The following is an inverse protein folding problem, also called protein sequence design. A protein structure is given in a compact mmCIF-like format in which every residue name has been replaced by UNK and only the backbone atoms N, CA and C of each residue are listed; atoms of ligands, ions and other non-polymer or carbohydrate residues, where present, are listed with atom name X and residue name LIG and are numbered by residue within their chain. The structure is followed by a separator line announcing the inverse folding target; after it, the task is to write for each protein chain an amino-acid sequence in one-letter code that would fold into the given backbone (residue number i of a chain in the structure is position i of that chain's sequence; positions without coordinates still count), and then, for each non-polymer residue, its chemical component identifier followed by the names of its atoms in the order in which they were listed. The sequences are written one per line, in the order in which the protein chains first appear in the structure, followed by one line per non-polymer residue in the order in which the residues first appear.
data_IF_447931056837
#
_entry.id   IF_447931056837
#
_cell.length_a   1.000
_cell.length_b   1.000
_cell.length_c   1.000
_cell.angle_alpha   90.00
_cell.angle_beta   90.00
_cell.angle_gamma   90.00
#
_symmetry.space_group_name_H-M   'P 1'
#
loop_
_entity.id
_entity.type
_entity.pdbx_description
1 polymer ?
#
# COMPACT_ATOMS: atom_id res chain seq x y z
N UNK A 1 -12.85 -20.20 53.19
CA UNK A 1 -13.56 -19.94 52.27
C UNK A 1 -13.28 -18.47 51.23
N UNK A 2 -13.37 -17.41 52.69
CA UNK A 2 -12.86 -16.00 52.25
C UNK A 2 -11.08 -15.77 51.31
N UNK A 3 -10.49 -16.52 51.59
CA UNK A 3 -9.23 -16.46 50.92
C UNK A 3 -8.88 -17.40 49.20
N UNK A 4 -10.33 -18.00 49.21
CA UNK A 4 -10.07 -18.32 47.96
C UNK A 4 -11.12 -17.49 47.12
N UNK A 5 -12.37 -16.54 47.58
CA UNK A 5 -12.50 -15.27 46.78
C UNK A 5 -11.83 -14.27 46.61
N UNK A 6 -10.63 -14.30 47.37
CA UNK A 6 -9.75 -12.70 47.21
C UNK A 6 -8.44 -13.48 45.82
N UNK A 7 -8.55 -14.85 45.92
CA UNK A 7 -7.53 -15.16 44.87
C UNK A 7 -8.32 -14.84 43.40
N UNK A 8 -9.59 -15.12 43.45
CA UNK A 8 -10.35 -15.46 41.96
C UNK A 8 -10.70 -13.59 41.68
N UNK A 9 -10.65 -12.74 42.97
CA UNK A 9 -10.77 -11.12 42.61
C UNK A 9 -9.31 -10.59 41.97
N UNK A 10 -7.87 -11.24 42.45
CA UNK A 10 -7.00 -10.88 42.07
C UNK A 10 -6.29 -11.19 40.70
N UNK A 11 -6.62 -12.49 40.17
CA UNK A 11 -6.94 -13.63 38.86
C UNK A 11 -7.65 -12.56 37.93
N UNK A 12 -9.12 -12.17 38.52
CA UNK A 12 -9.83 -11.22 37.33
C UNK A 12 -9.06 -9.62 37.01
N UNK A 13 -8.83 -9.10 38.39
CA UNK A 13 -8.01 -7.69 38.13
C UNK A 13 -6.89 -7.45 36.92
N UNK A 14 -5.90 -8.94 36.55
CA UNK A 14 -5.15 -8.88 36.20
C UNK A 14 -4.97 -8.77 34.46
N UNK A 15 -6.33 -9.22 34.10
CA UNK A 15 -6.27 -9.69 32.57
C UNK A 15 -6.82 -8.66 31.91
N UNK A 16 -7.12 -7.05 32.12
CA UNK A 16 -7.51 -6.24 30.68
C UNK A 16 -6.13 -5.65 30.60
N UNK A 17 -4.91 -5.82 31.45
CA UNK A 17 -3.66 -4.81 30.64
C UNK A 17 -2.94 -5.78 29.78
N UNK A 18 -2.64 -6.65 29.33
CA UNK A 18 -2.43 -7.72 28.11
C UNK A 18 -2.90 -7.50 26.60
N UNK A 19 -4.11 -6.25 26.91
CA UNK A 19 -5.08 -6.38 25.58
C UNK A 19 -5.02 -4.94 24.69
N UNK A 20 -3.63 -4.19 25.06
CA UNK A 20 -3.38 -3.40 24.61
C UNK A 20 -2.38 -3.19 23.47
N UNK A 21 -2.29 -3.62 22.10
CA UNK A 21 -1.60 -2.84 21.06
C UNK A 21 -1.80 -4.58 20.12
N UNK A 22 -3.29 -5.11 19.98
CA UNK A 22 -3.33 -5.79 18.98
C UNK A 22 -4.11 -5.30 17.95
N UNK A 23 -3.46 -4.31 17.19
CA UNK A 23 -4.15 -3.81 16.08
C UNK A 23 -4.33 -4.82 15.01
N UNK A 24 -6.01 -4.89 14.89
CA UNK A 24 -6.60 -5.32 13.91
C UNK A 24 -5.26 -5.59 12.23
N UNK A 25 -4.59 -6.34 12.40
CA UNK A 25 -4.24 -6.50 10.78
C UNK A 25 -5.16 -6.60 9.74
N UNK A 26 -4.76 -6.22 8.58
CA UNK A 26 -5.66 -6.66 7.49
C UNK A 26 -4.31 -6.68 6.23
N UNK A 27 -4.77 -7.76 5.34
CA UNK A 27 -4.14 -8.18 4.53
C UNK A 27 -4.34 -7.93 3.39
N UNK A 28 -3.42 -7.52 2.25
CA UNK A 28 -3.93 -7.11 0.89
C UNK A 28 -2.58 -7.57 0.16
N UNK A 29 -3.03 -7.24 -1.07
CA UNK A 29 -1.71 -7.91 -2.26
C UNK A 29 -1.44 -6.39 -2.82
N UNK A 30 0.20 -6.70 -2.84
CA UNK A 30 0.98 -5.94 -4.10
C UNK A 30 0.46 -5.73 -5.42
N UNK A 31 -0.20 -4.88 -6.19
CA UNK A 31 -1.11 -5.69 -7.56
C UNK A 31 0.02 -4.32 -8.50
N UNK A 32 0.31 -3.16 -8.21
CA UNK A 32 1.47 -2.84 -8.60
C UNK A 32 2.62 -1.60 -7.90
N UNK A 33 3.95 -1.66 -9.05
CA UNK A 33 4.97 -1.20 -8.16
C UNK A 33 5.25 -0.03 -8.77
N UNK A 34 6.01 0.96 -8.90
CA UNK A 34 6.32 1.62 -9.90
C UNK A 34 7.25 3.24 -9.19
N UNK A 35 8.21 3.50 -9.74
CA UNK A 35 9.01 4.48 -9.12
C UNK A 35 8.44 5.65 -9.77
N UNK A 36 7.96 6.77 -8.75
CA UNK A 36 7.67 8.08 -9.03
C UNK A 36 8.26 9.05 -8.19
N UNK A 37 7.78 10.56 -8.29
CA UNK A 37 8.11 11.25 -8.21
C UNK A 37 7.67 11.87 -6.67
N UNK A 38 8.17 12.12 -5.48
CA UNK A 38 7.90 11.98 -4.56
C UNK A 38 7.59 13.67 -3.88
N UNK A 39 6.54 14.32 -4.20
CA UNK A 39 6.62 15.52 -3.84
C UNK A 39 5.79 15.90 -2.56
N UNK A 40 5.00 14.40 -2.33
CA UNK A 40 3.93 15.13 -0.89
C UNK A 40 4.56 14.38 0.26
N UNK A 41 5.43 14.96 0.56
CA UNK A 41 6.19 14.48 1.71
C UNK A 41 6.93 16.10 2.72
N UNK A 42 7.08 17.08 1.76
CA UNK A 42 7.79 18.41 2.11
C UNK A 42 7.00 19.11 1.67
N UNK A 43 5.63 19.36 1.37
CA UNK A 43 4.79 20.40 0.40
C UNK A 43 3.64 20.66 2.12
N UNK A 44 4.21 20.78 2.97
CA UNK A 44 3.67 22.01 4.20
C UNK A 44 4.08 23.32 3.84
N UNK A 45 2.71 23.96 2.54
CA UNK A 45 2.55 25.25 2.66
C UNK A 45 3.71 26.32 2.45
N UNK A 46 5.11 25.98 2.60
CA UNK A 46 6.04 26.87 2.77
C UNK A 46 7.09 27.17 1.88
N UNK A 47 7.40 26.17 0.62
CA UNK A 47 8.26 26.42 -0.19
C UNK A 47 7.53 27.36 -1.41
N UNK A 48 6.43 28.46 -1.28
CA UNK A 48 5.81 29.43 -2.23
C UNK A 48 6.06 30.66 -1.64
N UNK A 49 7.09 30.81 -0.54
CA UNK A 49 7.34 32.36 0.02
C UNK A 49 8.75 32.45 0.46
N UNK A 50 9.52 31.22 0.56
CA UNK A 50 11.03 31.09 0.67
C UNK A 50 12.10 31.59 -1.15
N UNK A 51 12.85 32.09 -0.38
CA UNK A 51 13.88 32.44 -1.57
C UNK A 51 14.82 31.32 -1.91
N UNK A 52 15.03 31.36 -3.22
CA UNK A 52 16.20 29.93 -3.80
C UNK A 52 16.38 29.20 -2.94
N UNK A 53 15.63 27.88 -2.46
CA UNK A 53 15.96 26.88 -2.06
C UNK A 53 16.36 25.82 -3.00
N UNK A 54 17.91 25.10 -2.62
CA UNK A 54 19.02 24.71 -3.68
C UNK A 54 17.98 23.59 -4.08
N UNK A 55 17.66 22.87 -4.96
CA UNK A 55 17.83 21.95 -5.77
C UNK A 55 17.97 20.82 -4.86
N UNK A 56 16.84 20.42 -4.19
CA UNK A 56 16.76 18.89 -3.48
C UNK A 56 16.64 18.02 -4.59
N UNK A 57 17.74 16.94 -4.58
CA UNK A 57 17.08 16.08 -5.53
C UNK A 57 16.55 15.47 -5.74
N UNK A 58 15.15 15.36 -6.94
CA UNK A 58 14.18 14.54 -6.81
C UNK A 58 14.37 13.03 -6.97
N UNK A 59 14.57 12.01 -5.59
CA UNK A 59 15.00 10.99 -5.89
C UNK A 59 13.52 10.51 -5.81
N UNK A 60 13.73 9.35 -6.74
CA UNK A 60 12.34 8.70 -7.01
C UNK A 60 11.96 7.88 -6.24
N UNK A 61 10.85 7.49 -5.42
CA UNK A 61 10.40 6.78 -4.32
C UNK A 61 9.44 6.05 -5.09
N UNK A 62 9.70 4.32 -4.34
CA UNK A 62 8.73 3.25 -4.75
C UNK A 62 6.96 3.84 -4.62
N UNK A 63 6.05 4.18 -5.48
CA UNK A 63 4.76 3.84 -5.06
C UNK A 63 4.44 2.48 -5.50
N UNK A 64 3.25 2.22 -4.42
CA UNK A 64 3.21 0.56 -4.83
C UNK A 64 1.30 0.98 -4.78
N UNK A 65 0.87 0.02 -5.43
CA UNK A 65 -1.06 -0.07 -5.48
C UNK A 65 -1.18 -1.39 -4.69
N UNK A 66 -2.28 -1.12 -3.27
CA UNK A 66 -1.94 -2.19 -2.57
C UNK A 66 -3.77 -2.35 -2.24
N UNK A 67 -3.98 -3.70 -3.07
CA UNK A 67 -5.09 -4.41 -3.01
C UNK A 67 -5.71 -4.99 -1.81
N UNK A 68 -6.60 -4.53 -1.23
CA UNK A 68 -7.20 -5.09 0.21
C UNK A 68 -8.68 -5.32 -0.22
N UNK A 69 -9.66 -6.28 0.99
CA UNK A 69 -10.79 -6.31 0.58
C UNK A 69 -11.64 -5.36 0.00
N UNK A 70 -11.97 -4.09 0.63
CA UNK A 70 -12.71 -3.03 0.77
C UNK A 70 -12.00 -1.89 0.19
N UNK A 71 -10.94 -1.55 0.27
CA UNK A 71 -10.17 -0.78 -0.27
C UNK A 71 -8.67 -0.85 -0.92
N UNK A 72 -8.41 -0.22 -2.43
CA UNK A 72 -7.45 -0.22 -2.61
C UNK A 72 -6.25 1.42 -2.18
N UNK A 73 -5.33 1.11 -1.82
CA UNK A 73 -4.67 2.18 -1.18
C UNK A 73 -3.35 2.00 -2.04
N UNK A 74 -2.89 3.35 -1.99
CA UNK A 74 -1.54 3.81 -3.24
C UNK A 74 -0.66 4.00 -2.13
N UNK A 75 0.22 3.92 -1.68
CA UNK A 75 1.40 4.13 -1.00
C UNK A 75 2.24 4.44 -1.36
N UNK A 76 3.24 5.51 -0.61
CA UNK A 76 4.63 5.50 -0.99
C UNK A 76 5.57 5.41 0.31
N UNK A 77 6.89 4.72 -0.84
CA UNK A 77 8.09 4.76 0.02
C UNK A 77 8.44 5.89 1.39
N UNK A 78 9.34 6.25 2.00
CA UNK A 78 10.10 7.28 2.53
C UNK A 78 11.78 6.97 1.67
N UNK A 79 11.70 5.76 1.47
CA UNK A 79 13.37 5.33 0.55
C UNK A 79 13.22 4.39 -0.40
N UNK A 80 14.10 4.59 -1.48
CA UNK A 80 14.12 2.73 -2.37
C UNK A 80 14.76 1.84 -1.55
N UNK A 81 14.95 1.85 -0.39
CA UNK A 81 15.57 0.83 -0.03
C UNK A 81 14.69 -0.01 0.51
N UNK A 82 13.72 0.45 1.05
CA UNK A 82 12.29 -0.60 1.58
C UNK A 82 11.43 -0.97 0.66
N UNK A 83 11.74 -2.12 -0.39
CA UNK A 83 10.91 -2.70 -1.38
C UNK A 83 10.11 -3.35 -0.84
N UNK A 84 9.11 -3.31 -1.03
CA UNK A 84 7.43 -4.38 -1.04
C UNK A 84 7.83 -5.04 -2.22
N UNK A 85 7.84 -6.52 -2.30
CA UNK A 85 7.75 -7.45 -3.40
C UNK A 85 6.47 -7.49 -3.84
N UNK A 86 6.43 -7.40 -5.73
CA UNK A 86 5.07 -7.07 -6.09
C UNK A 86 4.56 -8.68 -5.90
N UNK A 87 3.09 -8.58 -6.24
CA UNK A 87 1.99 -9.76 -6.12
C UNK A 87 2.16 -10.55 -4.68
N UNK A 88 3.15 -10.04 -3.89
CA UNK A 88 2.62 -10.94 -2.65
C UNK A 88 1.63 -10.14 -1.27
N UNK A 89 1.60 -11.07 -0.80
CA UNK A 89 0.39 -10.43 0.46
C UNK A 89 1.03 -10.39 1.36
N UNK A 90 0.88 -9.22 2.00
CA UNK A 90 1.09 -8.33 3.18
C UNK A 90 0.17 -8.02 3.98
N UNK A 91 0.69 -8.17 5.63
CA UNK A 91 0.05 -7.60 6.87
C UNK A 91 0.12 -5.95 6.85
N UNK A 92 -0.91 -5.64 7.33
CA UNK A 92 -1.15 -3.66 7.38
C UNK A 92 -1.89 -3.27 8.36
N UNK A 93 -1.15 -2.17 8.79
CA UNK A 93 -2.68 -1.42 9.78
C UNK A 93 -2.17 -0.35 9.39
N UNK A 94 -3.83 0.38 9.34
CA UNK A 94 -4.01 2.07 9.43
C UNK A 94 -3.65 2.68 11.03
N UNK A 95 -2.96 3.21 11.01
CA UNK A 95 -1.76 3.61 12.09
C UNK A 95 -1.22 5.24 11.67
N UNK A 96 -2.05 6.42 12.73
CA UNK A 96 -1.65 7.75 12.29
C UNK A 96 -1.94 8.05 10.98
N UNK A 97 -2.87 7.96 10.26
CA UNK A 97 -2.93 7.92 8.70
C UNK A 97 -1.56 7.75 7.46
N UNK A 98 -0.90 7.09 8.57
CA UNK A 98 0.62 6.25 7.71
C UNK A 98 0.14 4.32 7.62
N UNK A 99 0.33 3.75 6.98
CA UNK A 99 0.08 2.31 6.65
C UNK A 99 1.30 1.74 7.08
N UNK A 100 1.25 0.97 8.11
CA UNK A 100 2.56 0.43 8.88
C UNK A 100 1.92 -1.35 8.00
N UNK A 101 3.10 -1.61 7.56
CA UNK A 101 3.39 -2.52 6.33
C UNK A 101 4.14 -3.41 7.09
N UNK A 102 3.95 -5.28 7.25
CA UNK A 102 4.98 -5.99 7.78
C UNK A 102 4.99 -6.81 6.34
N UNK A 103 6.41 -7.65 6.53
CA UNK A 103 6.48 -8.12 4.99
C UNK A 103 7.21 -9.58 5.90
N UNK A 104 7.18 -10.68 5.46
CA UNK A 104 7.57 -12.11 5.91
C UNK A 104 7.87 -12.14 6.94
N UNK A 105 6.90 -11.76 8.04
CA UNK A 105 7.19 -12.07 9.38
C UNK A 105 7.83 -11.48 10.09
N UNK A 106 8.60 -10.22 9.76
CA UNK A 106 9.31 -9.71 10.08
C UNK A 106 8.87 -8.55 11.05
N UNK A 107 9.68 -8.74 12.26
CA UNK A 107 9.05 -7.86 13.55
C UNK A 107 9.40 -6.36 13.36
N UNK A 108 9.56 -6.14 12.20
CA UNK A 108 9.95 -4.84 11.81
C UNK A 108 8.44 -4.25 11.06
N UNK A 109 7.71 -3.29 11.29
CA UNK A 109 6.98 -2.88 10.74
C UNK A 109 7.64 -1.34 10.02
N UNK A 110 7.36 -1.52 9.01
CA UNK A 110 7.57 -0.27 7.91
C UNK A 110 6.32 0.69 7.55
N UNK A 111 6.58 1.64 7.81
CA UNK A 111 5.81 3.16 7.31
C UNK A 111 5.70 3.92 5.96
N UNK A 112 4.49 3.36 5.83
CA UNK A 112 4.31 4.16 4.22
C UNK A 112 3.12 5.02 3.93
N UNK A 113 3.55 6.26 3.59
CA UNK A 113 2.24 7.71 3.32
C UNK A 113 1.36 6.89 2.28
N UNK A 114 -0.14 7.42 2.52
CA UNK A 114 -1.19 6.68 1.75
C UNK A 114 -1.30 7.87 1.31
N UNK A 115 -0.92 7.80 -0.49
CA UNK A 115 -0.89 8.73 -1.28
C UNK A 115 -3.01 8.91 -1.59
N UNK A 116 -3.23 8.21 -1.72
CA UNK A 116 -4.67 7.65 -2.43
C UNK A 116 -5.53 6.62 -1.83
N UNK A 117 -6.68 6.94 -1.37
CA UNK A 117 -7.70 5.53 -0.76
C UNK A 117 -9.02 5.62 -2.02
N UNK A 118 -9.05 4.63 -2.72
CA UNK A 118 -10.04 4.24 -3.82
C UNK A 118 -10.64 3.09 -3.13
N UNK A 119 -12.32 3.24 -3.33
CA UNK A 119 -13.34 1.86 -2.75
C UNK A 119 -12.46 0.80 -4.58
N UNK A 120 -12.80 -0.51 -3.70
CA UNK A 120 -12.06 -1.36 -4.81
C UNK A 120 -13.21 -1.77 -5.84
N UNK A 121 -14.46 -1.55 -5.40
CA UNK A 121 -15.78 -1.21 -6.59
C UNK A 121 -14.98 -0.54 -7.90
N UNK A 122 -14.54 0.87 -7.26
CA UNK A 122 -14.36 2.29 -8.39
C UNK A 122 -13.19 1.57 -9.13
N UNK A 123 -12.39 1.06 -8.65
CA UNK A 123 -11.25 0.57 -9.33
C UNK A 123 -11.15 -0.66 -9.82
N UNK A 124 -12.04 -1.18 -9.94
CA UNK A 124 -12.29 -2.90 -10.77
C UNK A 124 -13.12 -2.23 -11.83
N UNK A 125 -13.92 -1.31 -11.81
CA UNK A 125 -14.58 -0.68 -12.68
C UNK A 125 -14.04 0.06 -13.75
N UNK A 126 -13.07 1.29 -13.18
CA UNK A 126 -11.82 1.63 -13.79
C UNK A 126 -10.65 0.52 -14.35
N UNK A 127 -10.80 -0.97 -13.96
CA UNK A 127 -9.57 -1.55 -14.79
C UNK A 127 -10.72 -2.20 -15.74
N UNK A 128 -11.93 -2.48 -15.56
CA UNK A 128 -12.18 -2.80 -16.78
C UNK A 128 -12.67 -2.21 -18.00
N UNK A 129 -12.95 -0.69 -18.17
CA UNK A 129 -12.52 0.39 -18.66
C UNK A 129 -11.79 0.45 -19.71
N UNK A 130 -10.69 0.15 -18.60
CA UNK A 130 -9.12 0.45 -19.39
C UNK A 130 -9.06 -0.90 -20.32
N UNK A 131 -9.42 -2.04 -19.83
CA UNK A 131 -9.27 -3.33 -20.63
C UNK A 131 -10.14 -3.42 -21.68
N UNK A 132 -11.35 -2.46 -22.02
CA UNK A 132 -12.12 -3.09 -22.91
C UNK A 132 -11.91 -1.80 -24.17
N UNK A 133 -11.34 -0.76 -23.50
CA UNK A 133 -10.37 0.35 -24.40
C UNK A 133 -9.14 -0.34 -25.10
N UNK A 134 -8.45 -1.38 -24.38
CA UNK A 134 -7.38 -2.13 -25.00
C UNK A 134 -7.52 -3.05 -25.88
N UNK A 135 -8.75 -3.78 -25.75
CA UNK A 135 -9.41 -4.71 -26.51
C UNK A 135 -9.72 -3.63 -27.53
N UNK A 136 -10.82 -2.82 -27.49
CA UNK A 136 -11.02 -2.17 -28.60
C UNK A 136 -10.00 -1.59 -29.50
N UNK A 137 -8.94 -1.34 -29.11
CA UNK A 137 -7.61 -0.68 -29.53
C UNK A 137 -6.97 -2.15 -30.48
N UNK A 138 -7.14 -3.17 -29.94
CA UNK A 138 -6.67 -4.38 -30.64
C UNK A 138 -7.00 -4.83 -31.56
N UNK A 139 -6.79 -4.39 -32.83
CA UNK A 139 -7.43 -4.92 -34.67
C UNK A 139 -6.59 -6.25 -35.09
N UNK A 140 -7.35 -7.23 -34.56
CA UNK A 140 -6.92 -9.04 -34.84
C UNK A 140 -6.51 -8.63 -36.91
N UNK A 141 -6.81 -8.02 -36.98
CA UNK A 141 -6.71 -7.96 -39.09
C UNK A 141 -4.68 -7.55 -39.40
N UNK A 142 -4.74 -7.06 -38.10
CA UNK A 142 -2.90 -6.50 -38.20
C UNK A 142 -1.79 -7.37 -37.94
N UNK A 143 -2.20 -8.49 -37.11
CA UNK A 143 -1.21 -9.68 -36.59
C UNK A 143 -1.27 -10.56 -37.19
N UNK A 144 -2.07 -11.16 -37.96
CA UNK A 144 -2.06 -12.36 -39.22
C UNK A 144 -1.26 -11.74 -40.40
N UNK A 145 -1.18 -10.25 -40.50
CA UNK A 145 -0.22 -9.86 -41.88
C UNK A 145 0.95 -10.37 -41.47
N UNK A 146 1.69 -10.20 -40.23
CA UNK A 146 3.05 -10.42 -39.65
C UNK A 146 3.33 -11.79 -39.92
N UNK A 147 2.16 -12.81 -39.51
CA UNK A 147 2.37 -14.64 -39.45
C UNK A 147 2.95 -15.17 -40.68
N UNK A 148 1.79 -14.35 -41.89
CA UNK A 148 2.28 -14.69 -42.88
C UNK A 148 3.57 -14.84 -44.10
N UNK A 149 4.62 -13.16 -43.30
CA UNK A 149 5.49 -12.58 -44.17
C UNK A 149 6.97 -13.23 -43.90
N UNK A 150 7.02 -14.38 -43.17
CA UNK A 150 8.30 -15.58 -42.35
C UNK A 150 7.46 -16.66 -42.81
N UNK A 151 7.20 -17.17 -43.91
CA UNK A 151 7.62 -18.73 -44.43
C UNK A 151 8.86 -18.44 -45.66
N UNK A 152 9.48 -19.17 -45.57
CA UNK A 152 10.76 -19.21 -46.45
C UNK A 152 10.09 -19.83 -48.12
#
# INVERSE_FOLDING_TARGET
MKRAFLLILLLNACSPFLMAQIGIYQHGSVVRMHMGDCVLARHGFMATFGGPAAPVAQEPCPEYTLLSDKVVFVIVGKSSNQLIPLAEIIDFRFHNNELAVRVDDAKRETKFTIREMILRSEWERTQQHIEERLRASYDPAVDRTIGTRNQP
#
